data_IF_682234109514
#
_entry.id   IF_682234109514
#
_cell.length_a   1.000
_cell.length_b   1.000
_cell.length_c   1.000
_cell.angle_alpha   90.00
_cell.angle_beta   90.00
_cell.angle_gamma   90.00
#
_symmetry.space_group_name_H-M   'P 1'
#
loop_
_entity.id
_entity.type
_entity.pdbx_description
1 polymer ?
#
# COMPACT_ATOMS: atom_id res chain seq x y z
N UNK A 1 2.85 35.66 36.38
CA UNK A 1 2.09 34.69 35.90
C UNK A 1 2.75 33.55 35.15
N UNK A 2 3.24 32.93 36.58
CA UNK A 2 4.05 31.61 35.83
C UNK A 2 2.72 30.22 36.17
N UNK A 3 2.84 29.70 35.51
CA UNK A 3 1.95 28.05 34.83
C UNK A 3 3.22 27.22 35.42
N UNK A 4 3.49 26.31 36.17
CA UNK A 4 3.98 25.42 36.31
C UNK A 4 3.26 24.63 35.13
N UNK A 5 4.78 24.02 34.21
CA UNK A 5 4.67 22.84 33.14
C UNK A 5 4.81 21.67 33.91
N UNK A 6 3.64 20.72 34.50
CA UNK A 6 3.99 19.37 35.02
C UNK A 6 4.56 18.54 34.16
N UNK A 7 4.74 17.57 34.13
CA UNK A 7 5.06 16.21 33.50
C UNK A 7 4.20 15.95 32.42
N UNK A 8 3.25 16.01 32.73
CA UNK A 8 2.14 15.65 31.95
C UNK A 8 1.43 16.78 31.25
N UNK A 9 1.92 17.83 31.28
CA UNK A 9 1.83 18.64 30.00
C UNK A 9 2.95 18.83 29.28
N UNK A 10 4.37 18.55 29.26
CA UNK A 10 5.26 18.33 28.32
C UNK A 10 4.73 17.30 27.61
N UNK A 11 4.66 16.17 28.08
CA UNK A 11 4.05 15.02 27.77
C UNK A 11 2.57 15.12 26.22
N UNK A 12 2.16 15.97 26.72
CA UNK A 12 0.66 15.91 25.89
C UNK A 12 1.37 16.78 24.76
N UNK A 13 2.09 18.46 25.03
CA UNK A 13 2.80 19.20 24.11
C UNK A 13 3.76 18.24 23.35
N UNK A 14 4.29 17.19 23.65
CA UNK A 14 5.71 16.47 23.04
C UNK A 14 4.29 15.32 22.12
N UNK A 15 3.45 14.93 22.89
CA UNK A 15 2.87 13.84 21.98
C UNK A 15 1.86 15.13 20.51
N UNK A 16 1.78 16.30 20.60
CA UNK A 16 1.27 17.26 20.12
C UNK A 16 1.96 17.31 18.99
N UNK A 17 3.34 17.94 19.25
CA UNK A 17 4.50 17.78 18.11
C UNK A 17 4.84 17.05 17.21
N UNK A 18 4.39 15.25 17.86
CA UNK A 18 4.28 14.31 16.86
C UNK A 18 3.22 13.93 15.74
N UNK A 19 2.28 15.12 16.42
CA UNK A 19 1.20 14.95 15.07
C UNK A 19 1.14 15.82 14.35
N UNK A 20 1.87 15.48 13.29
CA UNK A 20 1.87 15.80 11.51
C UNK A 20 1.90 14.41 10.58
N UNK A 21 1.69 13.53 11.40
CA UNK A 21 1.50 12.63 10.25
C UNK A 21 0.26 12.58 9.47
N UNK A 22 -0.21 13.43 9.47
CA UNK A 22 -1.76 13.68 9.00
C UNK A 22 -1.88 14.21 7.44
N UNK A 23 -0.41 14.77 6.90
CA UNK A 23 -0.15 14.37 5.38
C UNK A 23 0.28 13.06 5.07
N UNK A 24 0.84 12.09 5.23
CA UNK A 24 1.31 10.73 5.38
C UNK A 24 0.71 10.04 5.41
N UNK A 25 -0.67 9.60 5.92
CA UNK A 25 -0.78 8.41 5.09
C UNK A 25 -0.84 7.83 3.88
N UNK A 26 0.35 6.84 4.52
CA UNK A 26 0.62 5.91 4.02
C UNK A 26 -0.31 4.82 3.87
N UNK A 27 -1.19 4.63 2.25
CA UNK A 27 -2.08 3.45 2.67
C UNK A 27 -1.57 2.63 2.14
N UNK A 28 -2.18 1.43 3.63
CA UNK A 28 -1.62 0.32 3.93
C UNK A 28 -2.13 -1.04 2.77
N UNK A 29 -1.50 -0.66 1.33
CA UNK A 29 -2.01 -1.32 -0.03
C UNK A 29 -0.68 -1.01 -0.69
N UNK A 30 -0.52 -2.39 -1.38
CA UNK A 30 0.30 -3.16 -2.56
C UNK A 30 -0.28 -3.10 -3.89
N UNK A 31 0.08 -2.34 -4.62
CA UNK A 31 -0.12 -2.08 -6.13
C UNK A 31 0.77 -2.85 -7.34
N UNK A 32 0.60 -4.13 -7.29
CA UNK A 32 1.05 -4.65 -8.25
C UNK A 32 0.79 -4.28 -9.68
N UNK A 33 1.64 -3.62 -10.76
CA UNK A 33 1.81 -3.57 -11.94
C UNK A 33 1.85 -5.02 -12.99
N UNK A 34 0.94 -5.33 -13.70
CA UNK A 34 0.60 -7.03 -13.96
C UNK A 34 1.38 -6.98 -15.10
N UNK A 35 2.74 -7.31 -15.95
CA UNK A 35 3.45 -7.94 -17.04
C UNK A 35 2.32 -8.83 -17.57
N UNK A 36 2.49 -8.61 -18.68
CA UNK A 36 1.52 -9.88 -19.96
C UNK A 36 1.89 -9.97 -21.68
N UNK A 37 1.70 -10.93 -21.91
CA UNK A 37 1.79 -11.04 -23.41
C UNK A 37 0.90 -11.29 -24.50
N UNK A 38 0.01 -10.44 -23.83
CA UNK A 38 -1.76 -10.47 -24.78
C UNK A 38 -2.37 -11.54 -24.07
N UNK A 39 -1.77 -12.74 -23.91
CA UNK A 39 -2.33 -14.08 -23.55
C UNK A 39 -2.48 -14.25 -21.76
N UNK A 40 -1.43 -14.15 -21.46
CA UNK A 40 -1.40 -14.53 -20.02
C UNK A 40 -0.62 -13.51 -19.31
N UNK A 41 -0.17 -13.73 -18.30
CA UNK A 41 0.18 -13.28 -17.10
C UNK A 41 1.92 -13.60 -17.64
N UNK A 42 2.88 -13.01 -17.32
CA UNK A 42 4.17 -13.74 -17.27
C UNK A 42 4.42 -14.58 -15.85
N UNK A 43 5.02 -15.15 -15.92
CA UNK A 43 5.30 -15.84 -14.51
C UNK A 43 6.07 -15.09 -13.55
N UNK A 44 7.18 -14.50 -13.90
CA UNK A 44 7.50 -13.11 -12.82
C UNK A 44 6.35 -12.54 -12.18
N UNK A 45 5.18 -11.80 -12.79
CA UNK A 45 4.44 -11.32 -12.07
C UNK A 45 3.44 -12.12 -11.25
N UNK A 46 3.56 -13.54 -10.97
CA UNK A 46 2.91 -14.50 -10.30
C UNK A 46 3.82 -14.30 -8.94
N UNK A 47 4.87 -13.93 -9.23
CA UNK A 47 5.84 -13.99 -7.88
C UNK A 47 5.99 -12.80 -7.20
N UNK A 48 5.82 -11.89 -8.17
CA UNK A 48 5.91 -10.41 -7.38
C UNK A 48 3.87 -10.26 -6.61
N UNK A 49 2.74 -11.07 -6.92
CA UNK A 49 1.75 -10.93 -6.87
C UNK A 49 1.90 -11.69 -5.05
N UNK A 50 2.59 -12.83 -5.28
CA UNK A 50 2.84 -13.66 -3.68
C UNK A 50 3.79 -12.98 -3.04
N UNK A 51 4.80 -12.48 -3.66
CA UNK A 51 5.82 -11.33 -2.63
C UNK A 51 4.79 -10.45 -1.64
N UNK A 52 3.91 -9.29 -2.67
CA UNK A 52 2.53 -8.49 -2.55
C UNK A 52 2.11 -9.37 -1.64
N UNK A 53 1.17 -10.53 -1.61
CA UNK A 53 0.15 -10.54 -0.44
C UNK A 53 1.20 -11.14 1.12
N UNK A 54 2.17 -11.68 0.83
CA UNK A 54 3.08 -11.88 2.21
C UNK A 54 3.59 -10.46 2.94
N UNK A 55 3.03 -9.13 2.49
CA UNK A 55 3.28 -8.06 2.92
C UNK A 55 2.26 -7.13 4.23
N UNK A 56 1.18 -8.29 4.05
CA UNK A 56 0.18 -8.63 5.05
C UNK A 56 -0.91 -6.91 4.71
N UNK A 57 -0.99 -6.79 3.43
CA UNK A 57 -1.52 -5.28 3.44
C UNK A 57 -2.51 -5.99 1.94
N UNK A 58 -3.01 -4.79 1.90
CA UNK A 58 -4.75 -4.63 0.37
C UNK A 58 -3.74 -5.03 -0.81
N UNK A 59 -4.07 -6.16 -1.45
CA UNK A 59 -2.63 -5.96 -3.03
C UNK A 59 -4.16 -5.98 -4.06
N UNK A 60 -3.95 -4.86 -4.96
CA UNK A 60 -4.61 -4.55 -5.70
C UNK A 60 -3.67 -4.52 -7.00
N UNK A 61 -3.87 -5.65 -8.07
CA UNK A 61 -3.16 -5.73 -9.54
C UNK A 61 -3.99 -4.92 -10.58
N UNK A 62 -2.58 -4.13 -11.33
CA UNK A 62 -3.19 -3.57 -12.84
C UNK A 62 -2.65 -4.23 -13.80
N UNK A 63 -3.23 -4.86 -14.79
CA UNK A 63 -3.20 -4.98 -16.29
C UNK A 63 -3.16 -4.00 -17.07
N UNK A 64 -2.29 -3.85 -17.87
CA UNK A 64 -2.25 -2.81 -18.38
C UNK A 64 -1.69 -3.17 -20.36
N UNK A 65 -2.34 -2.60 -21.35
CA UNK A 65 -1.98 -2.83 -22.64
C UNK A 65 -2.70 -3.59 -23.14
N UNK A 66 -2.66 -4.23 -24.80
CA UNK A 66 -3.85 -4.50 -25.29
C UNK A 66 -4.10 -6.06 -24.84
N UNK A 67 -5.35 -6.43 -25.47
CA UNK A 67 -6.20 -7.81 -24.95
C UNK A 67 -6.04 -8.08 -23.50
N UNK A 68 -5.96 -7.30 -22.53
CA UNK A 68 -5.91 -7.22 -20.83
C UNK A 68 -7.27 -8.00 -20.65
N UNK A 69 -8.73 -7.91 -21.33
CA UNK A 69 -9.83 -8.40 -21.06
C UNK A 69 -8.99 -10.52 -20.98
N UNK A 70 -8.84 -10.79 -22.11
CA UNK A 70 -7.98 -12.08 -22.32
C UNK A 70 -7.41 -12.78 -21.26
N UNK A 71 -6.57 -11.92 -20.92
CA UNK A 71 -5.67 -12.33 -19.53
C UNK A 71 -6.45 -12.30 -18.40
N UNK A 72 -7.33 -11.53 -18.45
CA UNK A 72 -8.34 -11.52 -16.93
C UNK A 72 -9.00 -12.58 -17.01
N UNK A 73 -9.66 -12.63 -17.89
CA UNK A 73 -10.14 -14.36 -18.27
C UNK A 73 -9.95 -15.61 -17.59
N UNK A 74 -8.21 -16.10 -17.92
CA UNK A 74 -7.67 -16.90 -17.71
C UNK A 74 -7.54 -16.91 -16.22
N UNK A 75 -7.30 -15.98 -15.73
CA UNK A 75 -6.53 -15.46 -14.09
C UNK A 75 -7.54 -15.30 -13.00
N UNK A 76 -8.86 -14.67 -13.43
CA UNK A 76 -9.82 -14.51 -12.72
C UNK A 76 -10.92 -15.47 -11.73
N UNK A 77 -10.53 -16.60 -11.44
CA UNK A 77 -10.60 -17.61 -10.54
C UNK A 77 -10.62 -17.83 -9.01
#
# INVERSE_FOLDING_TARGET
MLKAINKTHLRQVVRQIRRNDALTTRFQSTLVVAEHNNETLTPITLNAITAATKLGSDVSCLVAGTNCAKVLSVHAH
#
